data_IF_199715231184
#
_entry.id   IF_199715231184
#
_cell.length_a   1.000
_cell.length_b   1.000
_cell.length_c   1.000
_cell.angle_alpha   90.00
_cell.angle_beta   90.00
_cell.angle_gamma   90.00
#
_symmetry.space_group_name_H-M   'P 1'
#
loop_
_entity.id
_entity.type
_entity.pdbx_description
1 polymer ?
#
# COMPACT_ATOMS: atom_id res chain seq x y z
N UNK A 1 -5.40 7.65 -15.02
CA UNK A 1 -4.18 7.91 -14.57
C UNK A 1 -3.65 6.26 -13.93
N UNK A 2 -2.35 5.63 -14.60
CA UNK A 2 -2.09 4.06 -13.93
C UNK A 2 -1.33 4.31 -12.36
N UNK A 3 -1.83 3.31 -11.85
CA UNK A 3 -1.60 3.42 -10.27
C UNK A 3 -0.16 3.45 -10.73
N UNK A 4 0.93 4.37 -10.54
CA UNK A 4 2.41 4.04 -10.27
C UNK A 4 2.96 2.52 -9.45
N UNK A 5 3.79 1.66 -9.53
CA UNK A 5 4.37 1.08 -8.89
C UNK A 5 4.31 1.24 -7.29
N UNK A 6 3.59 1.07 -6.66
CA UNK A 6 3.63 1.11 -5.06
C UNK A 6 5.45 0.81 -4.86
N UNK A 7 5.88 1.91 -3.61
CA UNK A 7 7.08 1.24 -3.25
C UNK A 7 7.40 0.91 -2.01
N UNK A 8 5.76 0.75 -1.28
CA UNK A 8 5.78 0.43 0.64
C UNK A 8 4.57 0.01 0.20
N UNK A 9 4.26 -1.09 0.89
CA UNK A 9 2.58 -1.68 1.48
C UNK A 9 1.70 -0.92 2.46
N UNK A 10 2.01 0.38 3.22
CA UNK A 10 1.64 1.43 3.19
C UNK A 10 1.12 2.42 2.22
N UNK A 11 1.89 2.70 1.13
CA UNK A 11 1.09 3.77 0.26
C UNK A 11 0.35 2.89 -0.58
N UNK A 12 0.46 1.59 -0.88
CA UNK A 12 -0.75 0.75 -1.70
C UNK A 12 -2.00 0.98 -0.61
N UNK A 13 -1.78 0.25 0.71
CA UNK A 13 -2.94 0.12 1.42
C UNK A 13 -4.06 1.46 1.35
N UNK A 14 -2.96 3.08 1.03
CA UNK A 14 -3.94 4.14 1.47
C UNK A 14 -4.47 4.39 0.23
N UNK A 15 -3.77 4.14 -0.96
CA UNK A 15 -4.44 4.26 -2.38
C UNK A 15 -5.58 3.33 -2.35
N UNK A 16 -5.54 2.33 -1.98
CA UNK A 16 -7.13 1.67 -1.91
C UNK A 16 -7.96 1.63 -1.23
N UNK A 17 -7.71 2.38 0.17
CA UNK A 17 -8.80 2.75 1.12
C UNK A 17 -9.34 4.54 0.01
N UNK A 18 -8.53 5.11 -0.12
CA UNK A 18 -9.15 6.23 -1.27
C UNK A 18 -9.85 5.78 -2.24
N UNK A 19 -9.81 4.95 -3.17
CA UNK A 19 -10.20 4.14 -4.60
C UNK A 19 -11.58 3.93 -3.45
N UNK A 20 -11.41 3.07 -2.45
CA UNK A 20 -12.97 2.58 -1.67
C UNK A 20 -13.57 3.67 -1.03
N UNK A 21 -12.94 4.40 -1.08
CA UNK A 21 -14.00 5.77 -0.43
C UNK A 21 -14.13 6.70 -1.29
N UNK A 22 -13.67 6.98 -2.46
CA UNK A 22 -14.51 7.56 -3.89
C UNK A 22 -15.12 6.93 -4.59
N UNK A 23 -15.28 5.33 -4.46
CA UNK A 23 -16.09 4.49 -5.14
C UNK A 23 -15.28 3.87 -6.07
N UNK A 24 -14.01 4.36 -6.92
CA UNK A 24 -12.95 4.26 -7.69
C UNK A 24 -12.19 2.54 -8.25
N UNK A 25 -13.06 2.25 -6.69
CA UNK A 25 -12.59 0.71 -6.79
C UNK A 25 -13.71 -0.37 -8.19
N UNK A 26 -14.21 0.03 -8.15
CA UNK A 26 -15.07 -0.31 -9.62
C UNK A 26 -14.38 -0.34 -10.63
N UNK A 27 -13.84 0.84 -11.50
CA UNK A 27 -12.81 0.99 -12.04
C UNK A 27 -11.48 0.83 -12.45
N UNK A 28 -10.98 0.82 -11.21
CA UNK A 28 -9.52 0.08 -10.64
C UNK A 28 -9.67 -1.73 -10.78
N UNK A 29 -9.12 -2.37 -11.40
CA UNK A 29 -9.31 -3.92 -11.40
C UNK A 29 -8.12 -4.61 -10.81
N UNK A 30 -7.17 -3.72 -10.72
CA UNK A 30 -5.73 -4.32 -10.23
C UNK A 30 -4.88 -3.34 -10.00
N UNK A 31 -4.16 -3.41 -8.91
CA UNK A 31 -2.79 -3.04 -8.30
C UNK A 31 -1.83 -3.36 -8.39
N UNK A 32 -0.53 -2.45 -8.46
CA UNK A 32 1.01 -2.80 -8.64
C UNK A 32 1.08 -3.18 -7.33
N UNK A 33 1.75 -4.43 -6.95
CA UNK A 33 2.55 -4.54 -5.39
C UNK A 33 3.84 -3.74 -5.41
N UNK A 34 4.19 -3.97 -3.92
CA UNK A 34 5.73 -3.14 -3.59
C UNK A 34 6.46 -3.59 -4.10
N UNK A 35 7.62 -3.33 -4.11
CA UNK A 35 8.92 -4.20 -4.46
C UNK A 35 8.90 -4.58 -6.07
N UNK A 36 7.64 -4.16 -7.24
CA UNK A 36 7.74 -4.54 -8.43
C UNK A 36 7.19 -5.86 -8.92
N UNK A 37 7.45 -6.77 -7.64
CA UNK A 37 7.04 -8.40 -7.94
C UNK A 37 5.49 -8.84 -8.36
N UNK A 38 4.99 -7.50 -9.31
CA UNK A 38 3.89 -8.04 -10.24
C UNK A 38 2.36 -7.33 -9.82
N UNK A 39 1.69 -7.35 -10.51
CA UNK A 39 0.48 -6.60 -10.40
C UNK A 39 -0.97 -7.41 -9.90
N UNK A 40 -1.39 -7.61 -8.99
CA UNK A 40 -2.62 -8.15 -8.26
C UNK A 40 -3.73 -7.61 -8.41
N UNK A 41 -4.89 -8.77 -9.16
CA UNK A 41 -6.56 -8.14 -9.89
C UNK A 41 -7.14 -9.01 -8.92
N UNK A 42 -8.39 -8.01 -9.00
CA UNK A 42 -9.70 -8.44 -8.14
C UNK A 42 -10.73 -8.22 -8.96
N UNK A 43 -11.47 -8.85 -8.76
CA UNK A 43 -13.12 -8.86 -9.55
C UNK A 43 -14.24 -8.77 -8.79
N UNK A 44 -14.23 -8.89 -7.88
CA UNK A 44 -15.05 -8.64 -7.18
C UNK A 44 -15.16 -8.06 -5.57
N UNK A 45 -16.08 -6.87 -5.23
CA UNK A 45 -15.74 -6.56 -3.95
C UNK A 45 -15.20 -7.23 -2.73
N UNK A 46 -15.59 -8.40 -2.44
CA UNK A 46 -15.08 -9.05 -1.32
C UNK A 46 -13.84 -9.59 -1.74
N UNK A 47 -13.34 -9.98 -3.02
CA UNK A 47 -11.89 -9.93 -2.91
C UNK A 47 -11.31 -8.68 -2.82
N UNK A 48 -11.66 -7.25 -3.05
CA UNK A 48 -10.87 -6.37 -2.75
C UNK A 48 -10.98 -6.20 -1.77
N UNK A 49 -12.00 -6.54 -0.87
CA UNK A 49 -11.74 -6.25 0.91
C UNK A 49 -10.50 -6.86 1.70
N UNK A 50 -11.00 -8.43 0.76
CA UNK A 50 -9.51 -9.66 1.07
C UNK A 50 -8.04 -8.92 1.13
N UNK A 51 -8.27 -8.17 0.03
CA UNK A 51 -6.99 -7.75 -0.20
C UNK A 51 -6.53 -6.81 0.09
N UNK A 52 -7.45 -5.60 0.29
CA UNK A 52 -6.96 -4.43 1.45
C UNK A 52 -6.77 -5.03 2.91
N UNK A 53 -7.31 -6.09 3.54
CA UNK A 53 -7.07 -6.88 4.57
C UNK A 53 -5.37 -7.28 4.36
N UNK A 54 -5.46 -8.28 3.29
CA UNK A 54 -3.94 -8.56 3.68
C UNK A 54 -3.27 -7.39 3.27
N UNK A 55 -2.73 -6.20 2.67
CA UNK A 55 -1.84 -5.34 2.69
C UNK A 55 -2.11 -4.03 3.70
N UNK A 56 -3.04 -4.45 4.22
CA UNK A 56 -2.88 -3.32 5.66
C UNK A 56 -1.93 -4.26 6.48
N UNK A 57 -2.14 -5.62 6.94
CA UNK A 57 -1.14 -6.78 7.45
C UNK A 57 -0.37 -6.43 7.16
N UNK A 58 0.09 -6.35 5.90
CA UNK A 58 1.61 -6.29 5.38
C UNK A 58 1.85 -5.04 5.69
N UNK A 59 1.36 -3.82 5.62
CA UNK A 59 1.53 -2.73 5.67
C UNK A 59 1.70 -2.58 7.87
N UNK A 60 1.28 -3.49 8.46
CA UNK A 60 1.56 -3.54 9.99
C UNK A 60 2.20 -4.05 10.23
N UNK A 61 2.87 -5.17 9.33
CA UNK A 61 4.24 -5.75 9.28
C UNK A 61 5.29 -5.11 8.89
N UNK A 62 5.50 -4.45 7.82
CA UNK A 62 6.54 -2.86 7.23
C UNK A 62 6.63 -2.28 8.20
N UNK A 63 5.27 -1.51 9.07
CA UNK A 63 5.76 -0.78 10.23
C UNK A 63 6.04 -1.12 11.01
N UNK A 64 5.94 -1.92 11.72
CA UNK A 64 5.79 -3.04 13.23
C UNK A 64 7.09 -3.21 13.02
N UNK A 65 8.06 -4.13 12.10
CA UNK A 65 9.45 -3.68 11.90
C UNK A 65 10.21 -3.15 11.98
N UNK A 66 9.68 -1.72 12.38
CA UNK A 66 10.62 -0.34 12.62
C UNK A 66 10.05 0.58 14.25
N UNK A 67 9.87 -0.12 15.12
CA UNK A 67 9.93 -0.05 16.59
C UNK A 67 11.37 0.16 16.75
N UNK A 68 12.39 0.36 15.98
CA UNK A 68 13.94 0.78 16.18
C UNK A 68 14.38 1.54 15.88
N UNK A 69 14.37 2.40 16.03
CA UNK A 69 15.08 4.03 16.50
C UNK A 69 15.84 4.32 15.08
N UNK A 70 14.93 5.56 13.79
CA UNK A 70 15.57 6.27 13.23
C UNK A 70 15.05 7.27 13.60
N UNK A 71 15.38 7.80 14.91
CA UNK A 71 15.59 9.36 15.28
C UNK A 71 17.20 10.19 14.30
N UNK A 72 17.00 10.00 13.00
CA UNK A 72 18.11 10.35 12.26
C UNK A 72 17.03 12.13 12.35
N UNK A 73 17.78 12.41 13.35
CA UNK A 73 18.32 13.84 13.33
C UNK A 73 18.41 14.76 12.51
N UNK A 74 18.71 15.30 12.07
CA UNK A 74 19.20 16.09 10.46
C UNK A 74 19.90 16.83 11.40
N UNK A 75 21.65 16.99 10.79
CA UNK A 75 22.35 17.90 11.01
C UNK A 75 23.21 18.23 12.29
N UNK A 76 25.04 18.39 11.68
CA UNK A 76 25.65 18.26 12.25
C UNK A 76 27.04 18.38 11.18
N UNK A 77 27.03 19.17 10.58
CA UNK A 77 28.74 19.01 9.39
C UNK A 77 29.54 20.23 10.29
N UNK A 78 30.62 19.42 11.13
CA UNK A 78 31.98 19.85 10.77
C UNK A 78 33.16 18.96 10.85
#
# INVERSE_FOLDING_TARGET
MGAGAFTTWSDLARAMRDDLASGNFRTVSSYALPGGSGSITYRTMKEFLDLLSLVEQRASEETGGFDGQIITTKGGYR
#
